data_IF_995838265056
#
_entry.id   IF_995838265056
#
_cell.length_a   1.000
_cell.length_b   1.000
_cell.length_c   1.000
_cell.angle_alpha   90.00
_cell.angle_beta   90.00
_cell.angle_gamma   90.00
#
_symmetry.space_group_name_H-M   'P 1'
#
loop_
_entity.id
_entity.type
_entity.pdbx_description
1 polymer ?
#
# COMPACT_ATOMS: atom_id res chain seq x y z
N UNK A 1 18.72 7.07 41.90
CA UNK A 1 19.28 7.43 40.31
C UNK A 1 18.44 9.23 40.60
N UNK A 2 19.15 10.22 40.50
CA UNK A 2 18.28 11.49 40.65
C UNK A 2 17.11 11.72 39.32
N UNK A 3 16.18 12.00 39.99
CA UNK A 3 14.65 12.49 39.35
C UNK A 3 14.99 12.96 38.35
N UNK A 4 15.30 14.21 37.74
CA UNK A 4 16.17 14.86 36.74
C UNK A 4 16.19 13.91 35.44
N UNK A 5 17.17 12.67 35.80
CA UNK A 5 17.34 11.39 34.83
C UNK A 5 16.35 10.92 34.62
N UNK A 6 15.54 10.33 35.35
CA UNK A 6 14.52 9.84 35.48
C UNK A 6 13.41 10.77 34.87
N UNK A 7 12.94 11.90 34.78
CA UNK A 7 12.42 12.45 33.69
C UNK A 7 12.69 12.99 32.23
N UNK A 8 14.37 13.01 31.90
CA UNK A 8 14.73 13.06 30.83
C UNK A 8 14.40 11.23 30.26
N UNK A 9 14.58 10.45 30.97
CA UNK A 9 14.31 9.36 30.16
C UNK A 9 13.14 9.03 29.77
N UNK A 10 12.20 9.47 30.51
CA UNK A 10 10.65 9.31 30.70
C UNK A 10 10.05 10.14 28.87
N UNK A 11 10.70 11.15 29.09
CA UNK A 11 10.48 12.19 27.95
C UNK A 11 11.53 11.60 26.26
N UNK A 12 12.53 11.09 27.02
CA UNK A 12 12.69 10.21 25.56
C UNK A 12 12.43 9.41 24.79
N UNK A 13 11.41 8.33 26.00
CA UNK A 13 10.95 7.08 25.51
C UNK A 13 9.45 7.53 25.22
N UNK A 14 9.13 8.83 25.49
CA UNK A 14 7.64 9.21 24.89
C UNK A 14 7.55 9.63 23.28
N UNK A 15 8.58 10.97 22.85
CA UNK A 15 9.00 10.79 21.70
C UNK A 15 9.31 9.66 20.65
N UNK A 16 10.29 8.79 21.21
CA UNK A 16 10.46 7.50 20.24
C UNK A 16 8.80 6.92 20.29
N UNK A 17 8.19 6.94 21.01
CA UNK A 17 7.06 6.15 20.44
C UNK A 17 5.76 6.96 19.82
N UNK A 18 6.20 7.89 19.71
CA UNK A 18 5.41 8.73 18.89
C UNK A 18 5.88 8.53 17.46
N UNK A 19 7.34 8.83 17.15
CA UNK A 19 8.26 8.34 15.81
C UNK A 19 7.66 7.13 15.30
N UNK A 20 6.92 6.14 16.13
CA UNK A 20 6.39 4.93 15.68
C UNK A 20 5.49 4.78 14.23
N UNK A 21 4.49 6.00 13.61
CA UNK A 21 4.11 6.58 12.91
C UNK A 21 3.95 5.72 11.61
N UNK A 22 4.54 5.00 11.47
CA UNK A 22 4.70 3.61 10.25
C UNK A 22 4.03 2.86 10.04
N UNK A 23 2.71 2.71 9.51
CA UNK A 23 1.54 1.48 9.05
C UNK A 23 2.16 0.68 9.00
N UNK A 24 1.68 -0.48 10.17
CA UNK A 24 2.45 -2.25 10.12
C UNK A 24 2.52 -2.49 8.54
N UNK A 25 1.74 -2.18 7.49
CA UNK A 25 0.94 -2.77 6.63
C UNK A 25 2.01 -2.53 6.12
N UNK A 26 2.59 -1.29 5.56
CA UNK A 26 3.78 -0.33 4.80
C UNK A 26 5.49 -1.30 5.26
N UNK A 27 5.58 -1.40 6.78
CA UNK A 27 6.83 -2.25 7.08
C UNK A 27 6.87 -3.51 6.27
N UNK A 28 8.57 -3.33 5.59
CA UNK A 28 8.74 -4.43 4.47
C UNK A 28 7.76 -4.97 2.90
N UNK A 29 7.10 -3.83 2.62
CA UNK A 29 6.80 -3.57 1.60
C UNK A 29 7.79 -3.58 0.20
N UNK A 30 8.04 -4.41 -0.48
CA UNK A 30 9.11 -4.42 -1.84
C UNK A 30 8.37 -2.58 -2.51
N UNK A 31 9.72 -1.84 -2.32
CA UNK A 31 9.24 -0.99 -2.80
C UNK A 31 9.57 -0.46 -4.26
N UNK A 32 11.02 -1.42 -4.65
CA UNK A 32 11.12 -1.64 -6.24
C UNK A 32 10.86 -3.07 -6.23
N UNK A 33 10.52 -3.20 -7.65
CA UNK A 33 10.00 -4.56 -8.60
C UNK A 33 10.95 -4.59 -9.53
N UNK A 34 11.55 -5.65 -9.73
CA UNK A 34 11.61 -5.80 -11.23
C UNK A 34 11.22 -5.24 -12.29
N UNK A 35 11.55 -3.99 -13.20
CA UNK A 35 10.70 -3.61 -14.21
C UNK A 35 9.82 -4.81 -14.89
N UNK A 36 9.19 -4.69 -15.11
CA UNK A 36 8.33 -5.82 -16.21
C UNK A 36 7.55 -7.00 -14.95
N UNK A 37 8.19 -7.14 -14.06
CA UNK A 37 7.32 -7.89 -12.84
C UNK A 37 6.46 -7.87 -12.37
N UNK A 38 5.30 -8.38 -12.61
CA UNK A 38 4.07 -7.94 -11.77
C UNK A 38 3.73 -9.29 -10.79
N UNK A 39 4.34 -8.97 -9.37
CA UNK A 39 3.49 -9.71 -8.29
C UNK A 39 2.29 -10.36 -7.78
N UNK A 40 1.18 -9.56 -8.63
CA UNK A 40 -0.50 -9.87 -8.45
C UNK A 40 -0.77 -11.04 -9.30
N UNK A 41 -1.91 -11.43 -8.80
CA UNK A 41 -2.43 -12.99 -9.62
C UNK A 41 -2.42 -12.63 -10.96
N UNK A 42 -2.22 -13.64 -11.60
CA UNK A 42 -2.13 -13.90 -13.31
C UNK A 42 -3.23 -13.44 -13.54
N UNK A 43 -3.23 -12.69 -14.85
CA UNK A 43 -4.69 -12.63 -15.45
C UNK A 43 -5.17 -13.51 -15.94
N UNK A 44 -6.83 -13.73 -15.37
CA UNK A 44 -7.60 -14.66 -15.55
C UNK A 44 -8.45 -14.59 -17.15
N UNK A 45 -8.25 -15.24 -17.99
CA UNK A 45 -9.40 -15.22 -19.05
C UNK A 45 -10.87 -14.46 -18.99
N UNK A 46 -11.13 -13.98 -20.07
CA UNK A 46 -12.34 -13.36 -19.91
C UNK A 46 -13.14 -13.87 -20.46
N UNK A 47 -14.59 -14.18 -20.29
CA UNK A 47 -15.94 -15.13 -20.61
C UNK A 47 -15.90 -14.46 -21.95
N UNK A 48 -16.83 -15.06 -22.97
CA UNK A 48 -17.35 -14.07 -23.73
C UNK A 48 -18.78 -12.87 -23.58
N UNK A 49 -19.27 -13.48 -22.38
CA UNK A 49 -20.14 -12.26 -22.16
C UNK A 49 -19.36 -10.97 -21.78
N UNK A 50 -18.35 -11.07 -20.56
CA UNK A 50 -17.57 -10.32 -20.23
C UNK A 50 -17.25 -9.48 -21.22
N UNK A 51 -16.70 -10.15 -22.52
CA UNK A 51 -15.86 -9.62 -23.62
C UNK A 51 -17.18 -8.72 -24.35
N UNK A 52 -18.07 -8.85 -24.54
CA UNK A 52 -19.30 -8.46 -24.98
C UNK A 52 -19.89 -7.35 -24.43
N UNK A 53 -19.55 -7.24 -23.13
CA UNK A 53 -19.96 -6.43 -22.06
C UNK A 53 -19.28 -5.21 -22.43
N UNK A 54 -17.60 -5.64 -22.35
CA UNK A 54 -16.66 -4.50 -22.37
C UNK A 54 -16.68 -3.73 -24.47
N UNK A 55 -17.37 -4.71 -24.96
CA UNK A 55 -17.37 -3.97 -26.23
C UNK A 55 -18.70 -3.17 -26.32
N UNK A 56 -19.70 -3.15 -25.76
CA UNK A 56 -21.03 -2.26 -25.69
C UNK A 56 -20.52 -1.52 -24.84
N UNK A 57 -19.68 -1.13 -23.59
CA UNK A 57 -19.39 -0.17 -22.81
C UNK A 57 -18.12 1.06 -23.70
N UNK A 58 -17.32 0.09 -24.71
CA UNK A 58 -16.53 0.68 -24.95
C UNK A 58 -17.13 2.11 -26.18
N UNK A 59 -17.96 0.95 -27.02
CA UNK A 59 -18.52 1.64 -28.21
C UNK A 59 -19.53 2.98 -27.43
N UNK A 60 -20.30 2.58 -26.71
CA UNK A 60 -21.16 4.22 -25.84
C UNK A 60 -20.12 5.13 -25.37
N UNK A 61 -18.76 4.59 -24.69
CA UNK A 61 -18.30 5.59 -24.51
C UNK A 61 -17.33 6.44 -25.36
N UNK A 62 -16.52 5.82 -26.71
CA UNK A 62 -16.55 6.42 -27.96
C UNK A 62 -17.09 7.33 -28.75
N UNK A 63 -18.32 7.86 -28.42
CA UNK A 63 -18.92 9.10 -28.90
C UNK A 63 -19.05 10.30 -27.82
N UNK A 64 -18.48 10.18 -26.65
CA UNK A 64 -18.43 11.01 -25.66
C UNK A 64 -17.29 11.84 -25.98
#
# INVERSE_FOLDING_TARGET
MTGQKLTGMLALIAVAGFLQACEQEERGRILQYEKGTYLGPSDQSLSNEQLRDIEVRTNLQSWY
#
